data_IF_815957450914
#
_entry.id   IF_815957450914
#
_cell.length_a   1.000
_cell.length_b   1.000
_cell.length_c   1.000
_cell.angle_alpha   90.00
_cell.angle_beta   90.00
_cell.angle_gamma   90.00
#
_symmetry.space_group_name_H-M   'P 1'
#
loop_
_entity.id
_entity.type
_entity.pdbx_description
1 polymer ?
#
# COMPACT_ATOMS: atom_id res chain seq x y z
N UNK A 1 -36.92 -18.00 -8.72
CA UNK A 1 -36.54 -17.24 -10.04
C UNK A 1 -35.20 -16.37 -9.19
N UNK A 2 -33.82 -17.30 -9.22
CA UNK A 2 -32.49 -16.16 -8.58
C UNK A 2 -32.19 -15.75 -10.10
N UNK A 3 -32.42 -14.17 -9.86
CA UNK A 3 -31.06 -13.38 -10.97
C UNK A 3 -29.85 -13.63 -10.60
N UNK A 4 -29.26 -14.65 -11.29
CA UNK A 4 -27.76 -14.82 -11.08
C UNK A 4 -27.32 -13.27 -11.24
N UNK A 5 -26.58 -13.23 -10.47
CA UNK A 5 -25.78 -12.13 -10.28
C UNK A 5 -24.33 -12.17 -10.94
N UNK A 6 -24.50 -11.72 -12.35
CA UNK A 6 -23.36 -11.62 -13.67
C UNK A 6 -22.00 -10.45 -12.58
N UNK A 7 -21.22 -11.69 -12.00
CA UNK A 7 -20.35 -10.41 -11.57
C UNK A 7 -19.65 -10.34 -12.83
N UNK A 8 -19.73 -8.69 -13.11
CA UNK A 8 -19.11 -8.16 -14.36
C UNK A 8 -17.27 -8.48 -13.87
N UNK A 9 -16.60 -9.24 -14.45
CA UNK A 9 -15.14 -9.53 -14.43
C UNK A 9 -14.24 -8.17 -14.58
N UNK A 10 -13.51 -7.66 -14.00
CA UNK A 10 -12.52 -6.28 -14.35
C UNK A 10 -11.65 -6.69 -14.70
N UNK A 11 -11.18 -6.34 -15.06
CA UNK A 11 -9.64 -6.11 -15.75
C UNK A 11 -8.85 -5.49 -14.91
N UNK A 12 -8.02 -5.85 -13.97
CA UNK A 12 -6.78 -5.01 -13.31
C UNK A 12 -5.33 -5.16 -13.49
N UNK A 13 -4.94 -4.59 -12.64
CA UNK A 13 -3.12 -4.27 -12.72
C UNK A 13 -3.01 -5.05 -11.41
N UNK A 14 -1.72 -5.08 -11.42
CA UNK A 14 -1.22 -5.63 -9.95
C UNK A 14 -2.00 -4.79 -9.00
N UNK A 15 -1.24 -3.47 -9.21
CA UNK A 15 -1.41 -2.47 -8.21
C UNK A 15 -3.22 -2.04 -7.89
N UNK A 16 -3.49 -2.02 -9.26
CA UNK A 16 -5.41 -1.66 -9.15
C UNK A 16 -5.73 -2.86 -8.44
N UNK A 17 -5.21 -4.08 -8.30
CA UNK A 17 -5.69 -5.04 -7.70
C UNK A 17 -5.46 -4.99 -5.77
N UNK A 18 -4.51 -4.99 -5.71
CA UNK A 18 -4.19 -4.48 -4.21
C UNK A 18 -4.69 -3.60 -3.52
N UNK A 19 -4.89 -2.34 -4.62
CA UNK A 19 -5.94 -1.28 -4.15
C UNK A 19 -7.16 -1.47 -4.10
N UNK A 20 -8.00 -2.61 -5.10
CA UNK A 20 -8.87 -2.65 -4.73
C UNK A 20 -9.28 -3.53 -3.50
N UNK A 21 -8.56 -4.37 -3.10
CA UNK A 21 -8.57 -5.26 -2.23
C UNK A 21 -8.77 -4.35 -0.56
N UNK A 22 -7.39 -3.76 -0.62
CA UNK A 22 -7.69 -2.42 0.54
C UNK A 22 -9.00 -1.56 0.39
N UNK A 23 -9.81 -1.22 -0.73
CA UNK A 23 -10.96 -0.72 -0.18
C UNK A 23 -11.93 -1.23 0.19
N UNK A 24 -12.06 -2.94 -0.56
CA UNK A 24 -12.96 -3.64 -0.08
C UNK A 24 -12.86 -3.67 1.55
N UNK A 25 -11.99 -4.23 1.73
CA UNK A 25 -11.77 -4.15 3.57
C UNK A 25 -11.35 -2.62 4.27
N UNK A 26 -12.21 -1.46 3.83
CA UNK A 26 -12.43 -0.27 4.45
C UNK A 26 -11.24 0.63 5.00
N UNK A 27 -10.59 0.67 3.72
CA UNK A 27 -9.25 1.10 3.95
C UNK A 27 -9.96 3.25 3.85
N UNK A 28 -9.77 3.90 5.22
CA UNK A 28 -10.30 4.83 4.78
C UNK A 28 -10.01 6.09 4.63
N UNK A 29 -8.35 5.67 4.84
CA UNK A 29 -7.06 7.08 4.60
C UNK A 29 -6.08 6.39 3.51
N UNK A 30 -5.42 6.80 2.29
CA UNK A 30 -4.39 6.57 1.73
C UNK A 30 -2.95 7.30 1.17
N UNK A 31 -2.33 7.45 1.78
CA UNK A 31 -1.03 8.39 1.52
C UNK A 31 0.12 7.86 0.58
N UNK A 32 0.69 8.71 -0.31
CA UNK A 32 1.99 8.43 -1.13
C UNK A 32 2.57 9.27 -1.27
N UNK A 33 3.65 9.42 -1.74
CA UNK A 33 4.67 10.61 -3.15
C UNK A 33 4.87 9.39 -3.87
N UNK A 34 4.94 10.70 -5.24
CA UNK A 34 4.76 9.86 -6.39
C UNK A 34 5.95 9.59 -6.67
N UNK A 35 6.09 7.93 -7.14
CA UNK A 35 7.29 7.32 -7.47
C UNK A 35 6.65 5.78 -8.40
N UNK A 36 7.22 5.66 -9.90
CA UNK A 36 6.96 4.33 -10.41
C UNK A 36 8.04 3.47 -9.57
N UNK A 37 6.90 2.21 -9.60
CA UNK A 37 6.07 2.23 -10.03
C UNK A 37 4.48 1.66 -9.43
N UNK A 38 4.70 2.55 -8.09
CA UNK A 38 3.61 2.50 -6.96
C UNK A 38 2.35 3.68 -7.22
N UNK A 39 2.74 4.53 -7.86
CA UNK A 39 1.54 5.42 -8.30
C UNK A 39 0.56 5.21 -8.74
N UNK A 40 0.13 3.94 -9.12
CA UNK A 40 -1.26 3.98 -9.79
C UNK A 40 -2.05 3.66 -8.49
N UNK A 41 -1.50 3.15 -7.61
CA UNK A 41 -2.02 1.95 -5.92
C UNK A 41 -3.06 3.89 -5.92
N UNK A 42 -2.34 4.90 -5.42
CA UNK A 42 -3.34 6.08 -4.92
C UNK A 42 -3.77 6.59 -6.49
N UNK A 43 -3.94 6.61 -7.37
CA UNK A 43 -4.40 6.66 -8.10
C UNK A 43 -5.76 5.87 -8.57
N UNK A 44 -5.80 4.92 -8.52
CA UNK A 44 -6.84 4.25 -8.24
C UNK A 44 -7.71 4.50 -7.00
N UNK A 45 -6.81 4.37 -5.85
CA UNK A 45 -8.27 4.40 -4.86
C UNK A 45 -8.63 5.96 -4.37
N UNK A 46 -8.08 7.07 -5.34
CA UNK A 46 -8.36 8.15 -5.13
C UNK A 46 -9.82 8.39 -6.25
N UNK A 47 -9.88 7.22 -6.84
CA UNK A 47 -11.90 7.08 -7.05
C UNK A 47 -12.44 6.84 -6.34
N UNK A 48 -12.47 6.58 -5.42
CA UNK A 48 -13.59 6.21 -4.50
C UNK A 48 -13.21 7.63 -3.36
N UNK A 49 -14.69 8.10 -3.23
CA UNK A 49 -14.96 9.35 -2.25
C UNK A 49 -15.26 8.62 -0.81
N UNK A 50 -15.24 7.72 -0.27
CA UNK A 50 -14.91 6.77 1.04
C UNK A 50 -13.08 7.11 1.32
N UNK A 51 -12.89 7.72 0.17
CA UNK A 51 -11.12 6.88 0.82
C UNK A 51 -10.38 8.71 0.64
N UNK A 52 -10.15 9.10 1.87
CA UNK A 52 -8.96 9.98 1.67
C UNK A 52 -7.61 9.51 1.42
N UNK A 53 -7.30 10.08 -0.26
CA UNK A 53 -6.07 10.11 -0.63
C UNK A 53 -5.41 11.23 -0.81
N UNK A 54 -4.33 11.07 -0.15
CA UNK A 54 -3.25 12.45 -0.51
C UNK A 54 -2.02 11.79 -0.65
N UNK A 55 -1.79 12.90 -1.97
CA UNK A 55 -0.38 13.33 -2.05
C UNK A 55 0.65 14.10 -1.11
N UNK A 56 1.83 13.25 -0.73
CA UNK A 56 2.31 14.04 0.16
C UNK A 56 3.70 14.47 -0.22
N UNK A 57 4.13 15.62 0.60
CA UNK A 57 5.26 16.34 0.11
C UNK A 57 6.52 15.11 0.06
N UNK A 58 6.61 14.06 0.66
CA UNK A 58 7.74 12.98 0.88
C UNK A 58 7.03 12.00 1.27
N UNK A 59 7.78 10.53 1.26
CA UNK A 59 7.02 9.77 1.77
C UNK A 59 7.56 9.50 3.46
N UNK A 60 7.93 9.87 3.53
CA UNK A 60 8.26 10.00 5.49
C UNK A 60 6.78 10.60 5.87
N UNK A 61 6.54 11.78 5.54
CA UNK A 61 5.40 12.68 5.29
C UNK A 61 4.12 11.52 5.23
N UNK A 62 4.25 10.84 4.37
CA UNK A 62 2.44 10.01 3.94
C UNK A 62 2.85 9.04 4.42
N UNK A 63 4.33 8.14 5.21
CA UNK A 63 3.96 6.87 6.28
C UNK A 63 3.66 7.75 7.18
N UNK A 64 3.93 8.60 7.66
CA UNK A 64 3.27 9.18 9.15
C UNK A 64 1.88 9.27 9.56
N UNK A 65 1.40 9.80 8.23
CA UNK A 65 -0.35 10.58 7.94
C UNK A 65 -1.10 9.26 8.34
N UNK A 66 -0.37 8.39 7.57
CA UNK A 66 -0.93 7.22 7.46
C UNK A 66 -0.89 5.76 8.48
N UNK A 67 0.12 6.12 9.35
CA UNK A 67 0.23 5.53 10.67
C UNK A 67 -0.34 6.07 11.67
N UNK A 68 -0.28 7.40 11.76
CA UNK A 68 -1.31 8.63 12.69
C UNK A 68 -2.48 8.03 12.37
N UNK A 69 -3.41 7.71 11.29
CA UNK A 69 -5.16 7.32 10.94
C UNK A 69 -4.63 5.89 11.89
N UNK A 70 -4.27 5.43 10.91
CA UNK A 70 -4.31 3.66 11.82
C UNK A 70 -4.21 3.68 13.24
N UNK A 71 -3.09 4.97 13.88
CA UNK A 71 -3.32 4.64 15.94
C UNK A 71 -4.74 5.09 16.44
N UNK A 72 -5.09 6.03 15.16
CA UNK A 72 -6.31 6.89 15.75
C UNK A 72 -7.83 5.58 15.45
N UNK A 73 -7.34 4.30 14.44
CA UNK A 73 -8.11 3.62 14.51
C UNK A 73 -8.83 3.44 13.21
N UNK A 74 -8.29 4.08 12.19
CA UNK A 74 -9.21 4.30 10.94
C UNK A 74 -7.99 2.92 9.98
N UNK A 75 -8.90 2.53 8.88
CA UNK A 75 -7.61 1.49 8.55
C UNK A 75 -6.99 2.69 7.15
N UNK A 76 -6.03 2.51 7.07
CA UNK A 76 -5.00 2.75 6.03
C UNK A 76 -4.04 2.57 5.53
N UNK A 77 -3.65 2.76 4.59
CA UNK A 77 -2.48 2.69 3.36
C UNK A 77 -1.42 3.36 3.42
N UNK A 78 -0.50 3.10 3.25
CA UNK A 78 0.83 3.92 2.64
C UNK A 78 1.53 3.10 1.39
N UNK A 79 1.54 3.39 0.12
CA UNK A 79 2.04 2.94 -0.74
C UNK A 79 3.69 3.97 -1.19
N UNK A 80 4.72 3.18 -1.55
CA UNK A 80 5.97 3.92 -2.22
C UNK A 80 6.50 2.87 -2.86
N UNK A 81 7.91 3.51 -3.75
CA UNK A 81 8.31 2.56 -4.42
C UNK A 81 9.72 2.08 -3.74
N UNK A 82 10.41 1.27 -3.93
CA UNK A 82 11.68 0.71 -2.98
C UNK A 82 11.93 1.49 -1.94
N UNK A 83 12.76 2.55 -3.05
CA UNK A 83 13.84 3.96 -2.45
C UNK A 83 12.76 4.72 -1.47
N UNK A 84 11.50 4.86 -1.56
CA UNK A 84 11.07 5.89 -0.62
C UNK A 84 10.83 4.94 0.66
N UNK A 85 11.22 3.63 0.68
CA UNK A 85 10.85 3.21 1.94
C UNK A 85 12.44 3.93 2.95
N UNK A 86 13.42 3.78 2.00
CA UNK A 86 14.50 4.73 2.85
C UNK A 86 14.27 5.94 3.73
N UNK A 87 13.67 7.01 2.71
CA UNK A 87 13.03 8.25 2.87
C UNK A 87 12.22 7.54 4.76
N UNK A 88 11.19 7.30 4.61
CA UNK A 88 10.22 6.41 5.88
C UNK A 88 10.99 5.66 6.69
N UNK A 89 12.32 5.16 6.25
CA UNK A 89 12.49 4.28 7.15
C UNK A 89 12.50 4.35 8.70
N UNK A 90 12.96 5.57 9.53
CA UNK A 90 12.72 6.05 10.67
C UNK A 90 11.42 5.94 11.14
N UNK A 91 10.36 6.35 11.01
CA UNK A 91 8.87 5.98 11.10
C UNK A 91 8.69 4.25 10.98
N UNK A 92 8.77 3.39 10.11
CA UNK A 92 8.44 2.32 9.59
C UNK A 92 9.26 1.65 11.00
N UNK A 93 10.59 1.49 11.09
CA UNK A 93 11.23 1.03 12.58
C UNK A 93 10.61 1.40 13.73
N UNK A 94 10.07 2.14 13.84
CA UNK A 94 9.36 2.67 14.84
C UNK A 94 8.01 2.04 15.32
N UNK A 95 6.99 2.21 14.01
CA UNK A 95 5.59 2.13 14.00
C UNK A 95 5.64 0.34 14.58
N UNK A 96 6.95 -0.40 14.08
CA UNK A 96 7.07 -1.90 14.61
C UNK A 96 6.86 -2.02 15.75
N UNK A 97 7.36 -1.20 16.84
CA UNK A 97 7.55 -1.16 18.16
C UNK A 97 6.50 -0.62 18.41
N UNK A 98 5.87 0.53 18.26
CA UNK A 98 4.20 1.38 18.71
C UNK A 98 3.05 0.61 18.81
N UNK A 99 3.32 -0.38 17.50
CA UNK A 99 1.86 -0.81 16.91
C UNK A 99 1.24 -0.12 16.54
N UNK A 100 -0.22 -0.87 15.89
CA UNK A 100 -1.20 0.04 15.48
C UNK A 100 -2.52 -0.38 16.49
N UNK A 101 -3.70 0.40 16.04
CA UNK A 101 -5.07 -0.12 16.38
C UNK A 101 -5.99 -0.27 15.35
N UNK A 102 -5.88 -0.10 14.32
CA UNK A 102 -6.60 -0.15 13.23
C UNK A 102 -5.57 -0.78 11.92
N UNK A 103 -6.21 -1.85 10.93
CA UNK A 103 -5.22 -2.07 10.03
C UNK A 103 -4.12 -0.91 9.03
N UNK A 104 -3.03 -1.54 9.15
CA UNK A 104 -2.00 -1.14 8.29
C UNK A 104 -1.45 -1.48 7.75
N UNK A 105 -1.58 -1.19 6.32
CA UNK A 105 -0.53 -1.68 4.85
C UNK A 105 0.35 -0.53 4.66
N UNK A 106 1.44 -1.64 4.62
CA UNK A 106 2.87 -0.35 3.90
C UNK A 106 3.11 -1.46 2.23
N UNK A 107 2.54 -0.80 1.25
CA UNK A 107 2.91 -1.29 0.10
C UNK A 107 4.17 -0.88 -0.41
N UNK A 108 5.47 -1.67 -0.47
CA UNK A 108 6.61 -1.51 -1.27
C UNK A 108 7.09 -2.52 -2.60
N UNK A 109 6.66 -1.32 -3.73
CA UNK A 109 6.97 -1.56 -5.39
C UNK A 109 8.56 -1.31 -5.93
N UNK A 110 9.15 -2.83 -5.46
CA UNK A 110 10.57 -2.58 -5.88
C UNK A 110 10.50 -2.72 -7.77
N UNK A 111 11.26 -2.20 -8.37
CA UNK A 111 11.68 -1.97 -9.63
C UNK A 111 12.61 -2.67 -9.76
N UNK A 112 12.43 -4.08 -9.99
CA UNK A 112 13.81 -4.85 -10.78
C UNK A 112 14.36 -4.25 -11.94
N UNK A 113 15.65 -4.22 -12.10
CA UNK A 113 16.78 -3.83 -13.42
C UNK A 113 16.38 -2.30 -13.20
N UNK A 114 16.19 -1.77 -12.18
CA UNK A 114 16.03 -0.50 -12.50
C UNK A 114 15.12 0.46 -13.13
N UNK A 115 14.66 0.39 -13.88
CA UNK A 115 13.56 0.57 -15.26
C UNK A 115 13.21 2.16 -15.17
N UNK A 116 12.79 2.40 -13.89
CA UNK A 116 12.53 4.34 -13.53
C UNK A 116 13.22 3.94 -11.98
N UNK A 117 14.71 3.75 -11.64
CA UNK A 117 14.59 4.08 -10.27
C UNK A 117 15.96 4.09 -10.43
N UNK A 118 16.57 4.82 -9.36
CA UNK A 118 18.29 5.15 -9.13
C UNK A 118 19.17 4.36 -8.93
N UNK A 119 18.37 2.46 -7.92
CA UNK A 119 19.00 2.08 -7.23
C UNK A 119 18.10 0.74 -7.53
N UNK A 120 18.73 -0.29 -7.67
CA UNK A 120 17.50 -2.11 -7.53
C UNK A 120 18.09 -2.31 -5.44
N UNK A 121 16.76 -2.73 -4.68
CA UNK A 121 17.08 -2.79 -3.59
C UNK A 121 15.85 -3.84 -3.34
N UNK A 122 16.28 -4.94 -2.68
CA UNK A 122 15.72 -5.95 -1.93
C UNK A 122 14.82 -5.29 -0.73
N UNK A 123 13.66 -5.13 -0.30
CA UNK A 123 13.29 -4.38 0.34
C UNK A 123 12.57 -5.85 1.51
N UNK A 124 12.23 -6.76 0.85
CA UNK A 124 12.26 -7.79 2.15
C UNK A 124 13.21 -8.44 3.19
N UNK A 125 14.41 -7.77 3.02
CA UNK A 125 15.41 -7.88 4.08
C UNK A 125 15.15 -6.52 5.18
N UNK A 126 14.76 -5.47 4.59
CA UNK A 126 13.75 -4.56 5.69
C UNK A 126 12.72 -4.73 6.59
N UNK A 127 12.24 -5.77 5.79
CA UNK A 127 10.91 -6.07 6.95
C UNK A 127 11.25 -7.10 7.71
N UNK A 128 12.14 -7.88 7.20
CA UNK A 128 12.95 -8.79 8.04
C UNK A 128 13.60 -8.16 8.87
N UNK A 129 14.02 -6.86 9.07
CA UNK A 129 15.26 -6.36 9.86
C UNK A 129 14.10 -5.54 10.53
N UNK A 130 12.64 -5.39 10.61
CA UNK A 130 11.73 -4.30 11.11
C UNK A 130 10.69 -5.06 12.26
N UNK A 131 11.28 -6.55 11.59
CA UNK A 131 10.47 -7.45 12.37
C UNK A 131 8.77 -7.47 12.05
N UNK A 132 8.12 -6.85 11.04
CA UNK A 132 7.32 -6.82 10.30
C UNK A 132 6.95 -8.13 9.63
N UNK A 133 5.49 -8.16 9.24
CA UNK A 133 5.04 -9.16 8.15
C UNK A 133 5.49 -8.69 6.85
N UNK A 134 5.67 -9.58 5.69
CA UNK A 134 5.80 -9.28 4.56
C UNK A 134 4.79 -10.31 3.43
N UNK A 135 4.02 -9.88 2.65
CA UNK A 135 3.41 -10.88 1.98
C UNK A 135 3.90 -10.40 0.38
N UNK A 136 4.69 -11.14 -0.49
CA UNK A 136 4.58 -11.19 -1.92
C UNK A 136 3.67 -11.57 -2.69
N UNK A 137 2.92 -10.65 -3.62
CA UNK A 137 1.82 -11.56 -4.23
C UNK A 137 2.44 -12.26 -5.66
N UNK A 138 2.09 -13.04 -6.30
CA UNK A 138 2.41 -13.46 -7.89
C UNK A 138 1.31 -13.03 -8.65
N UNK A 139 0.32 -12.65 -8.20
CA UNK A 139 -0.50 -12.81 -9.40
C UNK A 139 -1.62 -11.36 -9.01
N UNK A 140 -2.46 -10.62 -10.30
CA UNK A 140 -2.79 -9.76 -9.60
C UNK A 140 -4.66 -10.14 -8.98
N UNK A 141 -5.04 -11.60 -8.55
CA UNK A 141 -6.09 -12.15 -7.89
C UNK A 141 -5.21 -12.22 -6.42
N UNK A 142 -4.12 -12.40 -6.33
CA UNK A 142 -3.40 -12.88 -5.09
C UNK A 142 -3.21 -11.26 -4.50
N UNK A 143 -2.57 -10.61 -4.85
CA UNK A 143 -2.76 -9.04 -5.00
C UNK A 143 -4.04 -8.54 -4.55
N UNK A 144 -5.11 -8.60 -4.78
CA UNK A 144 -6.33 -8.37 -4.61
C UNK A 144 -6.40 -8.90 -3.17
N UNK A 145 -6.49 -10.01 -2.94
CA UNK A 145 -6.10 -11.03 -1.90
C UNK A 145 -5.31 -10.65 -0.60
N UNK A 146 -4.36 -10.31 -0.94
CA UNK A 146 -3.49 -9.79 -0.06
C UNK A 146 -3.27 -8.05 0.52
N UNK A 147 -4.05 -7.21 -0.35
CA UNK A 147 -5.03 -6.39 -0.04
C UNK A 147 -5.85 -6.17 1.11
N UNK A 148 -6.30 -7.51 0.91
CA UNK A 148 -7.88 -7.66 1.88
C UNK A 148 -7.75 -8.18 3.55
N UNK A 149 -6.17 -8.34 3.56
CA UNK A 149 -5.87 -8.83 4.88
C UNK A 149 -5.29 -7.81 6.19
#
# INVERSE_FOLDING_TARGET
MERGLCEEAVLLSGNEALAQGAYEQGVGLAASYPGTPATEILEYLSRFPEVDSQWSVNEKIAFEVTLSASIAGMRSLFASKHVGINVAMDSLMTSAYIGVNAGFLVVSCDDPEIHSSQNEQDNRLIAKIAKIPLLEPSSPREAKDTGRR
#
